data_IF_574728697961
#
_entry.id   IF_574728697961
#
_cell.length_a   1.000
_cell.length_b   1.000
_cell.length_c   1.000
_cell.angle_alpha   90.00
_cell.angle_beta   90.00
_cell.angle_gamma   90.00
#
_symmetry.space_group_name_H-M   'P 1'
#
loop_
_entity.id
_entity.type
_entity.pdbx_description
1 polymer ?
#
# COMPACT_ATOMS: atom_id res chain seq x y z
N UNK A 1 -11.44 -14.18 -8.73
CA UNK A 1 -10.53 -14.33 -7.37
C UNK A 1 -10.05 -15.53 -7.70
N UNK A 2 -10.79 -16.54 -7.02
CA UNK A 2 -10.60 -18.08 -6.85
C UNK A 2 -9.83 -18.55 -8.19
N UNK A 3 -10.46 -18.51 -9.14
CA UNK A 3 -9.54 -19.06 -10.72
C UNK A 3 -8.79 -18.70 -10.65
N UNK A 4 -8.48 -17.24 -10.69
CA UNK A 4 -7.18 -16.46 -10.99
C UNK A 4 -5.87 -16.99 -9.74
N UNK A 5 -6.05 -17.70 -8.34
CA UNK A 5 -5.27 -17.87 -7.70
C UNK A 5 -5.22 -19.17 -7.79
N UNK A 6 -6.04 -20.13 -8.20
CA UNK A 6 -5.86 -21.50 -8.48
C UNK A 6 -4.79 -21.82 -9.44
N UNK A 7 -5.18 -20.67 -10.72
CA UNK A 7 -4.40 -21.05 -12.25
C UNK A 7 -2.77 -20.88 -12.07
N UNK A 8 -2.41 -20.25 -11.02
CA UNK A 8 -1.11 -19.63 -10.25
C UNK A 8 -0.48 -20.73 -9.40
N UNK A 9 -1.80 -21.54 -9.25
CA UNK A 9 -1.03 -22.86 -7.85
C UNK A 9 -0.82 -22.09 -6.48
N UNK A 10 -1.44 -21.27 -6.02
CA UNK A 10 -1.00 -20.25 -5.04
C UNK A 10 -2.41 -20.53 -3.98
N UNK A 11 -3.17 -21.05 -4.62
CA UNK A 11 -4.56 -21.42 -3.43
C UNK A 11 -4.49 -22.00 -2.96
N UNK A 12 -4.30 -21.98 -1.29
CA UNK A 12 -4.17 -22.89 -0.24
C UNK A 12 -5.60 -23.10 0.08
N UNK A 13 -6.14 -24.26 1.01
CA UNK A 13 -7.19 -24.13 1.48
C UNK A 13 -7.65 -23.34 2.46
N UNK A 14 -6.40 -23.07 3.14
CA UNK A 14 -6.46 -21.55 4.13
C UNK A 14 -7.05 -20.14 3.60
N UNK A 15 -6.59 -20.26 2.29
CA UNK A 15 -6.76 -18.75 1.71
C UNK A 15 -8.23 -19.06 0.65
N UNK A 16 -8.25 -20.20 0.57
CA UNK A 16 -10.09 -20.46 -0.16
C UNK A 16 -11.00 -19.58 0.82
N UNK A 17 -10.90 -20.47 2.42
CA UNK A 17 -12.00 -20.69 3.40
C UNK A 17 -12.23 -18.86 3.76
N UNK A 18 -10.82 -18.25 3.49
CA UNK A 18 -10.64 -17.02 3.99
C UNK A 18 -12.00 -16.00 2.84
N UNK A 19 -11.42 -16.27 1.27
CA UNK A 19 -12.00 -15.52 0.30
C UNK A 19 -13.73 -15.99 0.40
N UNK A 20 -14.09 -17.38 0.69
CA UNK A 20 -15.61 -17.71 0.72
C UNK A 20 -15.74 -17.21 2.11
N UNK A 21 -14.99 -16.37 2.79
CA UNK A 21 -16.13 -15.83 4.13
C UNK A 21 -16.16 -14.69 3.99
N UNK A 22 -15.20 -13.76 2.80
CA UNK A 22 -15.66 -12.30 3.11
C UNK A 22 -16.79 -11.65 2.73
N UNK A 23 -16.86 -10.88 3.42
CA UNK A 23 -18.42 -10.43 3.55
C UNK A 23 -18.47 -9.43 2.26
N UNK A 24 -17.46 -8.68 2.11
CA UNK A 24 -17.74 -7.59 1.51
C UNK A 24 -16.44 -7.16 0.17
N UNK A 25 -16.72 -6.92 -1.12
CA UNK A 25 -15.95 -6.34 -1.92
C UNK A 25 -14.59 -6.11 -1.49
N UNK A 26 -14.45 -5.27 -1.04
CA UNK A 26 -13.07 -4.75 -0.23
C UNK A 26 -12.30 -5.87 0.53
N UNK A 27 -12.70 -6.39 1.59
CA UNK A 27 -12.07 -7.69 2.12
C UNK A 27 -11.30 -8.42 0.98
N UNK A 28 -12.46 -8.67 0.03
CA UNK A 28 -12.21 -9.99 -0.93
C UNK A 28 -10.91 -9.13 -1.97
N UNK A 29 -11.21 -8.07 -2.32
CA UNK A 29 -10.07 -7.05 -3.00
C UNK A 29 -8.56 -7.52 -2.02
N UNK A 30 -8.85 -7.34 -1.48
CA UNK A 30 -7.28 -6.80 -0.35
C UNK A 30 -6.75 -8.74 -0.09
N UNK A 31 -7.85 -9.56 -0.08
CA UNK A 31 -7.15 -11.22 0.13
C UNK A 31 -6.80 -11.55 -1.43
N UNK A 32 -7.02 -11.02 -2.63
CA UNK A 32 -6.53 -11.07 -4.10
C UNK A 32 -5.39 -10.61 -4.35
N UNK A 33 -5.13 -9.66 -3.70
CA UNK A 33 -3.96 -8.06 -3.72
C UNK A 33 -2.96 -9.12 -4.12
N UNK A 34 -1.94 -9.96 -3.54
CA UNK A 34 -0.66 -10.01 -3.89
C UNK A 34 -0.94 -11.36 -4.91
N UNK A 35 -1.88 -11.70 -5.56
CA UNK A 35 -2.32 -12.51 -6.70
C UNK A 35 -2.39 -12.13 -7.81
N UNK A 36 -3.30 -10.72 -8.11
CA UNK A 36 -3.75 -9.75 -8.73
C UNK A 36 -2.18 -9.62 -10.16
N UNK A 37 -2.72 -9.88 -11.19
CA UNK A 37 -1.16 -9.31 -11.94
C UNK A 37 -1.14 -8.27 -12.05
N UNK A 38 0.48 -7.50 -12.18
CA UNK A 38 0.90 -6.19 -12.30
C UNK A 38 1.62 -6.11 -12.73
N UNK A 39 2.03 -4.77 -13.71
CA UNK A 39 3.36 -4.30 -14.34
C UNK A 39 4.55 -4.96 -13.17
N UNK A 40 5.60 -5.00 -13.92
CA UNK A 40 7.12 -5.35 -13.67
C UNK A 40 7.36 -4.16 -12.81
N UNK A 41 7.30 -4.82 -11.22
CA UNK A 41 7.23 -4.09 -10.18
C UNK A 41 9.03 -3.68 -9.73
N UNK A 42 9.34 -2.87 -9.23
CA UNK A 42 10.48 -2.86 -8.10
C UNK A 42 11.17 -4.23 -7.80
N UNK A 43 10.22 -4.28 -6.60
CA UNK A 43 10.13 -5.43 -5.89
C UNK A 43 10.26 -6.94 -7.04
N UNK A 44 9.62 -6.98 -7.91
CA UNK A 44 9.99 -8.56 -8.94
C UNK A 44 11.48 -8.11 -9.80
N UNK A 45 11.65 -6.99 -10.19
CA UNK A 45 12.86 -6.94 -10.71
C UNK A 45 14.19 -7.16 -9.32
N UNK A 46 13.73 -6.61 -8.07
CA UNK A 46 14.80 -7.25 -7.16
C UNK A 46 14.74 -8.86 -6.97
N UNK A 47 13.64 -9.24 -6.90
CA UNK A 47 13.34 -11.16 -6.41
C UNK A 47 14.24 -11.72 -7.66
N UNK A 48 14.41 -11.24 -9.30
CA UNK A 48 14.55 -11.40 -10.38
C UNK A 48 16.47 -11.38 -10.08
N UNK A 49 17.36 -10.18 -9.44
CA UNK A 49 18.11 -10.23 -9.08
C UNK A 49 18.75 -10.79 -8.03
N UNK A 50 17.92 -11.48 -7.19
CA UNK A 50 18.30 -12.35 -6.36
C UNK A 50 18.43 -11.82 -4.88
N UNK A 51 17.33 -10.67 -4.60
CA UNK A 51 17.25 -9.86 -3.43
C UNK A 51 16.25 -10.44 -2.02
N UNK A 52 15.66 -11.20 -2.70
CA UNK A 52 14.99 -12.21 -1.75
C UNK A 52 15.19 -12.37 -0.71
N UNK A 53 16.69 -12.91 -0.46
CA UNK A 53 16.77 -13.65 0.98
C UNK A 53 17.28 -12.44 1.83
N UNK A 54 17.94 -11.66 1.17
CA UNK A 54 18.47 -10.22 1.73
C UNK A 54 16.90 -9.26 2.63
N UNK A 55 15.68 -9.28 1.82
CA UNK A 55 14.75 -9.04 2.00
C UNK A 55 14.34 -9.63 3.39
N UNK A 56 14.66 -11.00 3.45
CA UNK A 56 14.01 -12.22 4.10
C UNK A 56 14.78 -11.75 5.54
N UNK A 57 16.24 -11.93 5.81
CA UNK A 57 17.08 -11.88 6.83
C UNK A 57 16.98 -10.14 7.28
N UNK A 58 16.60 -9.35 6.68
CA UNK A 58 16.75 -7.76 6.95
C UNK A 58 15.36 -7.84 7.98
N UNK A 59 14.28 -8.08 7.53
CA UNK A 59 12.83 -8.43 8.77
C UNK A 59 13.47 -9.41 9.62
N UNK A 60 13.58 -10.46 9.76
CA UNK A 60 13.57 -11.45 10.33
C UNK A 60 15.09 -11.25 11.78
N UNK A 61 16.09 -11.15 11.38
CA UNK A 61 17.46 -10.67 11.99
C UNK A 61 17.56 -9.18 12.45
N UNK A 62 17.06 -8.32 11.89
CA UNK A 62 16.86 -6.47 12.04
C UNK A 62 18.62 -6.22 12.26
N UNK A 63 19.45 -6.64 11.15
CA UNK A 63 21.05 -6.52 11.93
C UNK A 63 21.24 -4.90 11.97
N UNK A 64 22.34 -4.97 12.95
CA UNK A 64 22.59 -3.49 13.07
C UNK A 64 23.27 -2.62 12.14
N UNK A 65 24.06 -3.62 11.11
CA UNK A 65 24.83 -3.48 9.90
C UNK A 65 24.44 -3.99 8.72
N UNK A 66 22.94 -3.23 8.28
CA UNK A 66 22.34 -3.36 6.79
C UNK A 66 23.30 -3.31 5.82
N UNK A 67 23.98 -1.93 5.78
CA UNK A 67 24.74 -2.61 4.47
C UNK A 67 26.09 -3.29 4.34
N UNK A 68 26.36 -3.62 5.81
CA UNK A 68 27.30 -4.90 5.44
C UNK A 68 27.28 -6.25 5.19
N UNK A 69 25.51 -6.34 5.87
CA UNK A 69 24.86 -7.66 5.26
C UNK A 69 24.43 -7.99 4.20
N UNK A 70 23.99 -6.28 3.53
CA UNK A 70 23.83 -6.18 1.83
C UNK A 70 25.22 -6.65 0.76
N UNK A 71 26.37 -6.95 1.53
CA UNK A 71 27.91 -7.06 0.67
C UNK A 71 27.53 -8.43 0.60
N UNK A 72 26.73 -9.19 0.80
CA UNK A 72 26.51 -11.03 0.59
C UNK A 72 25.78 -11.22 -0.71
N UNK A 73 24.74 -10.13 -1.40
CA UNK A 73 23.83 -10.33 -1.58
C UNK A 73 24.80 -9.66 -3.16
N UNK A 74 25.60 -8.61 -3.66
CA UNK A 74 26.19 -8.11 -4.85
C UNK A 74 26.11 -9.24 -6.04
N UNK A 75 25.67 -8.68 -7.09
CA UNK A 75 26.26 -9.57 -8.25
C UNK A 75 25.92 -8.83 -9.65
N UNK A 76 26.10 -9.07 -10.88
CA UNK A 76 26.16 -7.88 -11.99
C UNK A 76 24.64 -7.42 -12.12
N UNK A 77 23.71 -7.28 -11.47
CA UNK A 77 22.45 -6.61 -11.78
C UNK A 77 22.29 -5.41 -10.51
N UNK A 78 23.00 -5.73 -9.30
CA UNK A 78 23.15 -5.17 -7.47
C UNK A 78 24.73 -4.78 -7.95
N UNK A 79 25.22 -3.46 -8.35
CA UNK A 79 26.36 -3.40 -8.02
C UNK A 79 26.94 -2.97 -7.10
N UNK A 80 26.07 -2.39 -5.85
CA UNK A 80 26.43 -2.10 -4.55
C UNK A 80 25.66 -2.10 -3.76
N UNK A 81 25.89 -2.16 -2.41
CA UNK A 81 25.14 -2.44 -0.91
C UNK A 81 23.53 -1.56 -1.35
N UNK A 82 23.79 -0.07 -1.31
CA UNK A 82 22.71 0.43 -1.76
C UNK A 82 21.48 0.11 -2.69
N UNK A 83 21.97 -0.29 -3.97
CA UNK A 83 21.32 -0.79 -5.25
C UNK A 83 20.37 -2.34 -4.56
N UNK A 84 21.24 -3.31 -3.41
CA UNK A 84 20.96 -4.13 -2.84
C UNK A 84 19.62 -4.05 -1.37
N UNK A 85 20.05 -2.65 -0.87
CA UNK A 85 19.27 -2.30 0.18
C UNK A 85 18.14 -1.61 -0.63
N UNK A 86 17.89 -1.07 -1.12
CA UNK A 86 16.57 -0.51 -2.21
C UNK A 86 15.91 -1.45 -3.03
N UNK A 87 16.82 -2.31 -3.68
CA UNK A 87 15.68 -3.52 -3.68
C UNK A 87 15.08 -4.47 -2.75
N UNK A 88 15.74 -4.64 -1.64
CA UNK A 88 15.10 -5.43 -0.81
C UNK A 88 14.01 -4.79 0.03
N UNK A 89 14.42 -3.50 -0.03
CA UNK A 89 13.34 -2.56 0.80
C UNK A 89 12.09 -2.47 -0.10
N UNK A 90 12.60 -2.20 -1.69
CA UNK A 90 11.15 -2.32 -2.38
C UNK A 90 10.30 -3.92 -2.13
N UNK A 91 10.77 -4.51 -1.72
CA UNK A 91 10.68 -6.16 -1.50
C UNK A 91 9.67 -6.15 -0.26
N UNK A 92 10.12 -5.21 0.44
CA UNK A 92 9.17 -5.24 2.01
C UNK A 92 8.04 -4.81 2.03
N UNK A 93 8.52 -3.25 1.28
CA UNK A 93 7.15 -2.87 0.77
C UNK A 93 6.12 -3.15 0.29
N UNK A 94 6.25 -3.81 -0.75
CA UNK A 94 5.39 -4.39 -1.17
C UNK A 94 4.30 -5.39 -0.59
N UNK A 95 5.29 -6.61 0.03
CA UNK A 95 5.07 -7.61 1.38
C UNK A 95 3.81 -6.95 1.63
N UNK A 96 4.40 -5.36 2.69
CA UNK A 96 3.47 -5.23 4.06
C UNK A 96 2.29 -4.55 3.13
N UNK A 97 2.59 -3.76 1.99
CA UNK A 97 1.36 -2.87 1.00
C UNK A 97 -0.04 -3.85 0.59
N UNK A 98 0.52 -5.01 0.88
CA UNK A 98 -0.25 -6.60 0.26
C UNK A 98 -0.83 -7.45 1.19
N UNK A 99 -0.40 -6.89 2.46
CA UNK A 99 -0.79 -7.97 3.58
C UNK A 99 -2.32 -7.61 4.00
N UNK A 100 -2.99 -8.23 3.79
CA UNK A 100 -4.67 -8.04 3.78
C UNK A 100 -5.00 -7.71 5.86
N UNK A 101 -4.66 -8.13 6.43
CA UNK A 101 -4.82 -8.08 7.26
C UNK A 101 -4.67 -6.60 8.40
N UNK A 102 -3.02 -6.43 8.21
CA UNK A 102 -2.79 -4.81 8.10
C UNK A 102 -3.40 -4.12 7.07
N UNK A 103 -3.99 -4.07 5.90
CA UNK A 103 -4.84 -3.20 5.08
C UNK A 103 -6.33 -2.93 6.02
N UNK A 104 -6.68 -4.16 6.24
CA UNK A 104 -7.91 -3.99 6.89
C UNK A 104 -7.50 -3.15 8.32
N UNK A 105 -7.01 -3.54 9.39
CA UNK A 105 -6.48 -2.77 10.47
C UNK A 105 -5.97 -1.45 10.36
N UNK A 106 -5.24 -1.18 9.93
CA UNK A 106 -5.19 0.19 8.70
C UNK A 106 -6.02 1.69 8.60
N UNK A 107 -7.36 0.21 7.88
CA UNK A 107 -8.19 1.36 7.39
C UNK A 107 -9.86 1.04 8.17
N UNK A 108 -9.76 -0.06 9.17
CA UNK A 108 -10.76 0.84 10.29
C UNK A 108 -9.88 1.64 11.53
N UNK A 109 -8.54 1.66 11.58
CA UNK A 109 -7.64 2.81 12.25
C UNK A 109 -8.24 4.40 11.72
N UNK A 110 -7.68 4.58 10.34
CA UNK A 110 -7.80 5.04 9.54
C UNK A 110 -9.42 5.84 9.67
N UNK A 111 -10.62 5.08 9.22
CA UNK A 111 -11.85 5.20 9.74
C UNK A 111 -12.34 6.08 10.83
N UNK A 112 -11.90 5.34 12.40
CA UNK A 112 -12.09 5.73 13.41
C UNK A 112 -11.21 7.10 13.63
N UNK A 113 -9.74 7.51 13.52
CA UNK A 113 -9.17 8.30 13.90
C UNK A 113 -8.94 9.49 13.27
N UNK A 114 -9.36 9.49 11.91
CA UNK A 114 -8.73 10.26 10.98
C UNK A 114 -9.30 11.24 10.75
N UNK A 115 -8.52 12.40 10.18
CA UNK A 115 -9.68 13.62 9.56
C UNK A 115 -9.80 14.32 8.19
N UNK A 116 -10.41 14.41 8.11
CA UNK A 116 -10.52 15.17 6.59
C UNK A 116 -9.66 16.48 6.60
N UNK A 117 -8.53 16.66 5.84
CA UNK A 117 -8.74 18.31 5.89
C UNK A 117 -8.69 18.79 4.21
N UNK A 118 -8.90 19.57 4.08
CA UNK A 118 -9.20 20.09 2.97
C UNK A 118 -8.79 21.86 3.07
N UNK A 119 -7.82 21.88 2.26
CA UNK A 119 -7.02 23.08 2.07
C UNK A 119 -7.34 23.71 0.86
N UNK A 120 -6.88 25.28 0.27
CA UNK A 120 -7.36 26.06 -0.75
C UNK A 120 -5.72 25.60 -1.99
N UNK A 121 -6.11 25.37 -2.85
CA UNK A 121 -4.27 25.36 -3.64
C UNK A 121 -4.07 26.77 -3.71
N UNK A 122 -2.82 27.14 -3.31
CA UNK A 122 -2.59 28.49 -3.56
C UNK A 122 -2.61 29.08 -4.82
N UNK A 123 -2.96 30.42 -5.08
CA UNK A 123 -3.08 30.80 -6.18
C UNK A 123 -4.88 30.86 -6.96
N UNK A 124 -5.37 29.40 -5.99
CA UNK A 124 -6.77 29.44 -6.52
C UNK A 124 -7.78 29.88 -5.76
N UNK A 125 -7.65 30.78 -5.35
CA UNK A 125 -8.48 31.48 -3.87
C UNK A 125 -9.51 31.91 -4.67
N UNK A 126 -9.92 33.04 -5.73
CA UNK A 126 -10.45 33.48 -6.80
C UNK A 126 -11.72 32.78 -7.48
N UNK A 127 -10.52 31.33 -7.97
CA UNK A 127 -11.01 30.49 -8.80
C UNK A 127 -12.15 29.22 -8.25
N UNK A 128 -11.56 29.27 -6.45
CA UNK A 128 -12.61 28.09 -5.66
C UNK A 128 -13.22 29.05 -4.82
N UNK A 129 -13.49 30.54 -4.77
CA UNK A 129 -14.45 30.98 -3.99
C UNK A 129 -15.84 30.69 -3.57
N UNK A 130 -16.63 29.57 -4.15
CA UNK A 130 -17.55 28.70 -4.47
C UNK A 130 -17.31 27.96 -3.35
N UNK A 131 -16.38 27.50 -2.80
CA UNK A 131 -15.81 26.65 -2.11
C UNK A 131 -14.65 27.29 -0.60
N UNK A 132 -14.96 28.79 -1.04
CA UNK A 132 -14.12 29.30 0.90
C UNK A 132 -14.27 28.51 1.84
N UNK A 133 -15.84 28.17 2.26
CA UNK A 133 -15.64 27.40 3.82
C UNK A 133 -15.24 26.45 3.73
N UNK A 134 -14.22 25.69 2.87
CA UNK A 134 -12.97 24.89 2.79
C UNK A 134 -11.86 25.14 2.85
N UNK A 135 -11.40 26.15 2.53
CA UNK A 135 -10.28 26.53 1.91
C UNK A 135 -9.22 26.78 3.35
N UNK A 136 -9.64 26.17 4.16
CA UNK A 136 -8.74 25.41 5.72
C UNK A 136 -10.01 25.07 6.89
N UNK A 137 -10.39 23.79 6.54
CA UNK A 137 -11.33 22.97 6.74
C UNK A 137 -10.41 21.70 7.26
N UNK A 138 -10.98 20.76 8.42
CA UNK A 138 -10.76 19.71 8.97
C UNK A 138 -11.88 18.90 10.44
N UNK A 139 -12.14 18.30 10.03
CA UNK A 139 -13.08 17.21 10.45
C UNK A 139 -13.18 16.00 10.60
N UNK A 140 -13.47 15.16 11.56
CA UNK A 140 -13.51 13.46 11.70
C UNK A 140 -14.39 13.32 10.28
N UNK A 141 -13.25 11.92 9.93
CA UNK A 141 -14.02 11.47 8.35
C UNK A 141 -15.52 10.89 8.96
N UNK A 142 -15.75 9.92 10.16
CA UNK A 142 -17.04 9.44 10.44
C UNK A 142 -17.99 10.27 11.30
N UNK A 143 -17.54 11.56 10.76
CA UNK A 143 -18.76 12.51 11.54
C UNK A 143 -18.85 13.54 10.45
N UNK A 144 -18.29 13.12 9.15
CA UNK A 144 -18.54 14.19 7.96
C UNK A 144 -20.31 13.67 7.64
N UNK A 145 -20.69 14.88 7.55
CA UNK A 145 -22.05 14.82 6.99
C UNK A 145 -21.95 14.78 5.07
N UNK A 146 -22.91 14.06 4.67
CA UNK A 146 -22.61 13.97 3.11
C UNK A 146 -22.72 15.21 2.59
N UNK A 147 -23.27 16.44 2.61
CA UNK A 147 -23.29 17.49 1.71
C UNK A 147 -22.09 18.08 2.03
N UNK A 148 -21.02 17.84 3.15
CA UNK A 148 -19.68 18.42 3.19
C UNK A 148 -18.82 17.34 2.54
N UNK A 149 -18.90 16.19 2.69
CA UNK A 149 -17.92 15.27 2.15
C UNK A 149 -18.29 15.76 0.72
N UNK A 150 -19.30 15.96 -0.20
CA UNK A 150 -19.60 16.29 -1.74
C UNK A 150 -18.76 17.50 -1.92
N UNK A 151 -19.23 18.33 -1.30
CA UNK A 151 -18.38 19.77 -1.20
C UNK A 151 -17.31 19.76 -1.29
N UNK A 152 -16.59 19.11 -0.61
CA UNK A 152 -14.29 19.11 -0.50
C UNK A 152 -14.63 18.33 -1.80
N UNK A 153 -15.22 17.00 -2.45
CA UNK A 153 -14.87 16.56 -3.38
C UNK A 153 -15.12 17.31 -4.80
N UNK A 154 -15.88 17.70 -4.93
CA UNK A 154 -16.60 18.67 -5.77
C UNK A 154 -15.30 19.93 -5.95
N UNK A 155 -14.94 20.44 -4.92
CA UNK A 155 -13.74 21.30 -4.96
C UNK A 155 -12.58 20.71 -5.21
N UNK A 156 -11.94 19.90 -4.96
CA UNK A 156 -10.90 19.06 -5.39
C UNK A 156 -10.89 18.38 -6.58
N UNK A 157 -11.95 18.09 -7.69
CA UNK A 157 -12.19 17.79 -8.95
C UNK A 157 -12.45 19.22 -9.58
N UNK A 158 -13.06 20.05 -9.44
CA UNK A 158 -12.91 21.59 -10.40
C UNK A 158 -11.24 22.20 -10.09
#
# INVERSE_FOLDING_TARGET
>A
VLKSIEEQGKLSDDLRAQIEAADNKTALEDLYLPYKPKRRTKAQIAREHGLQPLADVLLAEQPQDVEATAQGYLNENVPDAKAAVDGARAILMEQFAEDAELIGTLRDKLWNEAEIYAQVVEGKETEGEKFSDYFDHREPVRAMPSHRALAVLRGRNE
#
